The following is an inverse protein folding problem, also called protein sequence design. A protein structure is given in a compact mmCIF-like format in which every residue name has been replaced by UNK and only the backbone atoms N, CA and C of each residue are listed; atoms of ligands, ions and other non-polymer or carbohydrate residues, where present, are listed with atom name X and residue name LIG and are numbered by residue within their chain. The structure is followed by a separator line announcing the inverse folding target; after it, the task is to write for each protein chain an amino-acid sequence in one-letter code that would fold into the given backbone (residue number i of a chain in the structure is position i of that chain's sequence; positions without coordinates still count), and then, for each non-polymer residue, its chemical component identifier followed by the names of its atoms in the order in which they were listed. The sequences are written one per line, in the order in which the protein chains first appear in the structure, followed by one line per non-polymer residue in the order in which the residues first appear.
data_IF_478221108370
#
_entry.id   IF_478221108370
#
_cell.length_a   1.000
_cell.length_b   1.000
_cell.length_c   1.000
_cell.angle_alpha   90.00
_cell.angle_beta   90.00
_cell.angle_gamma   90.00
#
_symmetry.space_group_name_H-M   'P 1'
#
loop_
_entity.id
_entity.type
_entity.pdbx_description
1 polymer ?
#
# COMPACT_ATOMS: atom_id res chain seq x y z
N UNK A 1 -29.74 30.91 42.88
CA UNK A 1 -29.96 30.66 41.47
C UNK A 1 -29.14 30.99 40.21
N UNK A 2 -28.33 29.83 40.31
CA UNK A 2 -27.25 29.83 39.45
C UNK A 2 -28.04 28.65 37.88
N UNK A 3 -27.74 29.61 37.18
CA UNK A 3 -27.46 29.49 35.79
C UNK A 3 -26.04 28.78 34.74
N UNK A 4 -26.37 27.40 34.75
CA UNK A 4 -25.63 26.92 33.92
C UNK A 4 -25.69 26.79 32.32
N UNK A 5 -24.69 27.74 31.97
CA UNK A 5 -24.12 27.84 30.39
C UNK A 5 -24.02 26.85 30.20
N UNK A 6 -24.52 26.08 28.92
CA UNK A 6 -24.16 24.51 28.28
C UNK A 6 -23.73 25.13 27.20
N UNK A 7 -22.24 25.22 26.78
CA UNK A 7 -21.86 25.67 25.47
C UNK A 7 -21.18 24.17 24.56
N UNK A 8 -21.82 24.65 24.08
CA UNK A 8 -22.18 23.22 22.79
C UNK A 8 -20.45 23.17 21.90
N UNK A 9 -19.70 22.39 22.32
CA UNK A 9 -18.36 21.70 21.76
C UNK A 9 -18.66 21.08 20.21
N UNK A 10 -18.09 21.26 18.81
CA UNK A 10 -18.40 20.79 18.10
C UNK A 10 -17.27 19.25 18.04
N UNK A 11 -18.32 18.58 17.56
CA UNK A 11 -17.72 17.24 16.80
C UNK A 11 -16.53 16.64 16.94
N UNK A 12 -17.06 15.18 18.17
CA UNK A 12 -16.34 14.19 17.91
C UNK A 12 -15.76 13.48 16.83
N UNK A 13 -15.22 13.60 15.60
CA UNK A 13 -15.77 12.38 14.83
C UNK A 13 -15.43 10.96 15.70
N UNK A 14 -16.81 10.43 15.31
CA UNK A 14 -17.32 9.39 15.34
C UNK A 14 -16.12 8.25 14.81
N UNK A 15 -15.36 7.83 15.31
CA UNK A 15 -14.60 6.44 15.05
C UNK A 15 -15.74 5.34 14.51
N UNK A 16 -15.77 5.24 12.89
CA UNK A 16 -16.52 4.27 11.94
C UNK A 16 -15.79 2.69 12.43
N UNK A 17 -16.11 2.27 13.95
CA UNK A 17 -15.93 0.47 13.35
C UNK A 17 -16.91 0.16 12.89
N UNK A 18 -16.69 -0.80 12.29
CA UNK A 18 -17.33 -1.75 11.07
C UNK A 18 -17.71 -1.44 9.80
N UNK A 19 -16.71 -2.27 9.45
CA UNK A 19 -16.63 -2.47 7.81
C UNK A 19 -16.48 -4.16 8.19
N UNK A 20 -15.65 -5.09 8.78
CA UNK A 20 -15.58 -6.71 8.82
C UNK A 20 -16.65 -7.38 8.48
N UNK A 21 -17.78 -7.17 9.27
CA UNK A 21 -18.88 -8.70 8.68
C UNK A 21 -19.04 -8.83 7.08
N UNK A 22 -19.23 -8.00 7.08
CA UNK A 22 -19.91 -7.80 5.31
C UNK A 22 -18.58 -7.91 4.28
N UNK A 23 -17.02 -7.90 4.57
CA UNK A 23 -15.75 -8.34 3.90
C UNK A 23 -16.05 -9.89 4.29
N UNK A 24 -16.35 -10.72 5.42
CA UNK A 24 -15.98 -11.59 5.61
C UNK A 24 -16.92 -12.83 4.98
N UNK A 25 -18.29 -12.31 5.23
CA UNK A 25 -19.59 -12.57 4.09
C UNK A 25 -19.09 -13.20 2.78
N UNK A 26 -18.89 -11.62 2.63
CA UNK A 26 -18.44 -11.71 0.96
C UNK A 26 -17.59 -12.61 0.82
N UNK A 27 -16.66 -13.15 1.75
CA UNK A 27 -15.15 -14.20 1.22
C UNK A 27 -16.18 -15.20 1.25
N UNK A 28 -16.42 -15.54 2.20
CA UNK A 28 -17.35 -16.49 2.53
C UNK A 28 -18.31 -17.38 1.41
N UNK A 29 -19.08 -16.42 0.88
CA UNK A 29 -20.10 -16.83 -0.01
C UNK A 29 -19.22 -17.17 -1.43
N UNK A 30 -17.84 -16.21 -1.79
CA UNK A 30 -17.09 -16.69 -2.71
C UNK A 30 -16.50 -18.10 -2.91
N UNK A 31 -16.00 -18.26 -1.98
CA UNK A 31 -15.71 -20.04 -1.31
C UNK A 31 -16.62 -20.89 -1.30
N UNK A 32 -17.54 -20.82 -1.10
CA UNK A 32 -18.60 -21.72 -1.34
C UNK A 32 -19.16 -21.94 -3.12
N UNK A 33 -19.63 -20.57 -3.61
CA UNK A 33 -19.38 -20.62 -4.58
C UNK A 33 -18.35 -21.32 -5.95
N UNK A 34 -17.58 -21.17 -5.35
CA UNK A 34 -15.90 -21.75 -5.77
C UNK A 34 -15.63 -23.35 -5.69
N UNK A 35 -15.94 -23.79 -4.54
CA UNK A 35 -16.29 -24.92 -4.15
C UNK A 35 -17.20 -25.79 -5.42
N UNK A 36 -18.90 -25.25 -5.10
CA UNK A 36 -19.56 -25.51 -5.59
C UNK A 36 -19.31 -25.89 -7.14
N UNK A 37 -18.50 -24.62 -7.83
CA UNK A 37 -18.09 -24.87 -9.25
C UNK A 37 -17.18 -25.89 -9.50
N UNK A 38 -16.26 -26.02 -8.68
CA UNK A 38 -15.37 -26.74 -8.66
C UNK A 38 -15.81 -28.90 -8.51
N UNK A 39 -16.96 -28.75 -7.87
CA UNK A 39 -17.81 -29.82 -7.25
C UNK A 39 -18.60 -30.76 -8.73
N UNK A 40 -18.76 -29.71 -9.79
CA UNK A 40 -19.85 -29.85 -10.67
C UNK A 40 -18.85 -29.64 -11.91
N UNK A 41 -17.71 -29.34 -12.18
CA UNK A 41 -16.57 -29.16 -13.11
C UNK A 41 -16.11 -30.20 -13.82
N UNK A 42 -15.13 -31.00 -14.98
CA UNK A 42 -15.00 -32.27 -15.10
C UNK A 42 -13.04 -32.11 -15.02
N UNK A 43 -12.74 -32.63 -14.86
CA UNK A 43 -11.27 -32.70 -14.16
C UNK A 43 -10.45 -31.32 -15.53
N UNK A 44 -10.00 -30.66 -14.51
CA UNK A 44 -9.41 -29.33 -15.16
C UNK A 44 -9.84 -28.15 -14.15
N UNK A 45 -10.82 -27.59 -14.29
CA UNK A 45 -11.95 -26.29 -13.69
C UNK A 45 -11.87 -25.92 -12.45
N UNK A 46 -11.12 -26.87 -12.00
CA UNK A 46 -10.90 -26.83 -9.73
C UNK A 46 -9.14 -25.54 -9.75
N UNK A 47 -8.52 -25.55 -10.82
CA UNK A 47 -7.79 -24.15 -11.21
C UNK A 47 -7.82 -23.16 -11.56
N UNK A 48 -9.12 -23.33 -12.14
CA UNK A 48 -9.69 -21.90 -12.34
C UNK A 48 -10.57 -21.41 -11.67
N UNK A 49 -11.33 -22.05 -10.79
CA UNK A 49 -12.28 -21.81 -9.56
C UNK A 49 -11.36 -20.93 -8.90
N UNK A 50 -10.19 -22.00 -8.21
CA UNK A 50 -9.31 -21.30 -7.50
C UNK A 50 -8.94 -20.19 -8.07
N UNK A 51 -8.18 -19.42 -9.36
CA UNK A 51 -7.91 -18.62 -9.50
C UNK A 51 -8.73 -17.40 -9.31
N UNK A 52 -10.03 -17.51 -8.88
CA UNK A 52 -11.18 -16.76 -9.23
C UNK A 52 -11.40 -16.49 -7.27
N UNK A 53 -10.63 -17.05 -6.59
CA UNK A 53 -10.53 -16.52 -5.44
C UNK A 53 -9.19 -16.62 -4.61
N UNK A 54 -8.06 -16.55 -5.21
CA UNK A 54 -6.76 -16.19 -4.97
C UNK A 54 -6.96 -14.42 -4.73
N UNK A 55 -6.37 -14.16 -3.65
CA UNK A 55 -5.84 -12.40 -3.61
C UNK A 55 -5.36 -12.34 -4.29
N UNK A 56 -6.07 -10.98 -4.73
CA UNK A 56 -5.43 -9.76 -5.65
C UNK A 56 -3.57 -9.18 -4.66
N UNK A 57 -2.99 -10.08 -5.85
CA UNK A 57 -1.32 -9.58 -5.42
C UNK A 57 -0.93 -8.06 -6.05
N UNK A 58 -0.20 -7.79 -5.08
CA UNK A 58 0.07 -6.03 -5.19
C UNK A 58 1.86 -6.18 -4.88
N UNK A 59 2.27 -5.11 -6.05
CA UNK A 59 3.58 -4.65 -5.78
C UNK A 59 3.27 -3.40 -5.29
N UNK A 60 4.29 -2.96 -3.89
CA UNK A 60 4.77 -1.66 -3.24
C UNK A 60 5.74 -0.88 -4.08
N UNK A 61 5.26 -0.01 -4.32
CA UNK A 61 6.26 1.15 -4.50
C UNK A 61 6.54 2.33 -3.64
N UNK A 62 7.32 1.97 -2.74
CA UNK A 62 7.44 3.04 -1.74
C UNK A 62 8.00 4.35 -2.21
N UNK A 63 7.79 5.72 -1.69
CA UNK A 63 7.96 7.22 -2.51
C UNK A 63 8.38 7.77 -1.36
N UNK A 64 9.03 9.00 -1.38
CA UNK A 64 9.77 9.95 0.13
C UNK A 64 9.18 10.93 -0.90
N UNK A 65 8.77 11.97 0.02
CA UNK A 65 8.32 13.61 -0.56
C UNK A 65 9.84 13.85 -1.39
N UNK A 66 9.97 14.82 -1.95
CA UNK A 66 10.53 15.27 -3.15
C UNK A 66 11.60 14.02 -3.94
N UNK A 67 11.55 12.79 -3.70
CA UNK A 67 12.17 11.87 -4.80
C UNK A 67 10.97 11.22 -4.96
N UNK A 68 11.18 11.08 -6.34
CA UNK A 68 10.41 10.41 -7.18
C UNK A 68 11.65 9.99 -8.53
N UNK A 69 11.62 9.43 -8.28
CA UNK A 69 12.82 8.34 -9.47
C UNK A 69 11.68 8.44 -9.92
N UNK A 70 11.99 8.03 -11.59
CA UNK A 70 11.25 7.77 -13.40
C UNK A 70 11.59 5.94 -13.45
N UNK A 71 12.49 5.69 -12.78
CA UNK A 71 13.70 4.35 -12.97
C UNK A 71 12.66 3.74 -12.66
N UNK A 72 12.68 4.30 -10.92
CA UNK A 72 12.33 3.21 -9.63
C UNK A 72 10.48 2.98 -10.13
N UNK A 73 9.70 3.86 -10.60
CA UNK A 73 8.35 4.13 -10.67
C UNK A 73 8.11 2.82 -11.97
N UNK A 74 9.15 3.01 -13.34
CA UNK A 74 8.96 2.40 -14.49
C UNK A 74 9.58 1.00 -14.26
N UNK A 75 10.51 0.87 -13.07
CA UNK A 75 10.16 -0.70 -12.71
C UNK A 75 9.12 -1.36 -12.18
N UNK A 76 8.80 -0.72 -11.11
CA UNK A 76 7.89 -1.25 -10.44
C UNK A 76 6.74 -1.54 -11.29
N UNK A 77 5.93 -0.30 -11.87
CA UNK A 77 5.27 -0.38 -13.23
C UNK A 77 5.14 -1.70 -13.86
N UNK A 78 6.29 -1.72 -14.70
CA UNK A 78 6.20 -3.19 -15.63
C UNK A 78 6.62 -4.78 -15.14
N UNK A 79 7.06 -4.28 -13.64
CA UNK A 79 7.06 -5.59 -13.15
C UNK A 79 5.84 -6.14 -12.65
N UNK A 80 4.74 -5.08 -12.28
CA UNK A 80 3.58 -5.21 -11.75
C UNK A 80 2.59 -5.65 -13.13
N UNK A 81 2.77 -5.24 -14.08
CA UNK A 81 1.82 -5.36 -15.55
C UNK A 81 2.60 -7.25 -15.67
N UNK A 82 3.65 -7.34 -15.49
CA UNK A 82 4.65 -8.35 -16.16
C UNK A 82 3.91 -9.55 -15.38
N UNK A 83 3.64 -9.40 -14.01
CA UNK A 83 3.34 -10.76 -13.05
C UNK A 83 1.61 -10.68 -13.20
N UNK A 84 1.19 -9.86 -13.59
CA UNK A 84 -0.50 -9.56 -13.09
C UNK A 84 -1.03 -9.35 -12.12
N UNK A 85 0.04 -8.08 -11.48
CA UNK A 85 -0.22 -7.82 -10.04
C UNK A 85 -0.81 -6.07 -10.34
N UNK A 86 -1.41 -5.40 -8.95
CA UNK A 86 -1.57 -4.44 -8.99
C UNK A 86 -0.53 -3.63 -7.77
N UNK A 87 -0.70 -2.52 -8.81
CA UNK A 87 0.18 -1.70 -8.00
C UNK A 87 -0.02 -0.84 -6.79
N UNK A 88 0.50 -0.81 -6.05
CA UNK A 88 0.32 0.03 -4.40
C UNK A 88 1.43 1.40 -4.75
N UNK A 89 1.06 2.25 -4.56
CA UNK A 89 2.17 3.57 -4.55
C UNK A 89 2.23 3.92 -3.06
N UNK A 90 2.82 4.10 -2.21
CA UNK A 90 2.75 4.55 -0.75
C UNK A 90 3.78 5.89 -0.63
N UNK A 91 3.25 6.54 -0.22
CA UNK A 91 4.08 8.09 -0.48
C UNK A 91 4.06 8.98 1.02
N UNK A 92 5.24 8.82 1.22
CA UNK A 92 5.69 9.71 2.28
C UNK A 92 6.17 10.91 2.43
N UNK A 93 5.34 11.59 3.25
CA UNK A 93 5.81 13.06 3.66
C UNK A 93 6.31 13.25 4.88
N UNK A 94 7.60 14.38 5.20
CA UNK A 94 7.72 14.41 6.53
C UNK A 94 6.84 15.70 7.27
N UNK A 95 6.15 16.42 6.51
CA UNK A 95 5.09 17.20 6.97
C UNK A 95 4.04 17.36 7.53
N UNK A 96 3.54 17.95 8.83
CA UNK A 96 2.56 17.57 9.68
C UNK A 96 1.35 17.48 9.36
N UNK A 97 0.17 17.46 9.09
CA UNK A 97 -1.32 17.00 8.61
C UNK A 97 -1.77 17.77 8.24
N UNK A 98 -2.15 18.39 7.42
CA UNK A 98 -2.91 19.92 7.09
C UNK A 98 -2.13 20.89 6.99
N UNK A 99 -0.82 20.60 6.13
CA UNK A 99 0.30 21.53 5.46
C UNK A 99 -0.03 20.67 4.02
N UNK A 100 0.45 21.85 2.82
CA UNK A 100 0.71 21.18 1.89
C UNK A 100 1.49 20.46 1.50
N UNK A 101 1.24 19.06 0.92
CA UNK A 101 2.16 18.24 0.48
C UNK A 101 3.21 18.87 -0.43
N UNK A 102 4.48 18.70 0.02
CA UNK A 102 5.48 18.50 -0.96
C UNK A 102 5.48 17.36 -1.80
N UNK A 103 5.98 17.79 -2.76
CA UNK A 103 5.77 16.83 -4.14
C UNK A 103 4.38 16.36 -4.63
N UNK A 104 3.17 17.18 -4.46
CA UNK A 104 1.85 16.73 -4.50
C UNK A 104 1.69 16.83 -6.02
N UNK A 105 2.28 17.67 -6.65
CA UNK A 105 2.22 18.03 -7.95
C UNK A 105 2.86 16.59 -9.11
N UNK A 106 4.46 16.65 -8.58
CA UNK A 106 5.17 15.25 -9.55
C UNK A 106 3.82 13.83 -9.32
N UNK A 107 3.38 13.88 -7.78
CA UNK A 107 2.21 12.69 -7.60
C UNK A 107 1.11 12.65 -8.56
N UNK A 108 0.54 13.89 -8.48
CA UNK A 108 -0.82 13.69 -10.13
C UNK A 108 0.16 13.71 -11.20
N UNK A 109 1.43 13.98 -11.84
CA UNK A 109 1.82 14.04 -12.97
C UNK A 109 1.87 12.56 -13.24
N UNK A 110 2.59 11.63 -11.77
CA UNK A 110 2.80 10.23 -11.98
C UNK A 110 1.25 9.65 -11.66
N UNK A 111 0.25 9.62 -11.36
CA UNK A 111 -0.66 9.10 -11.46
C UNK A 111 -1.87 9.29 -12.76
N UNK A 112 -1.51 10.68 -13.34
CA UNK A 112 -2.15 10.86 -14.65
C UNK A 112 -1.60 9.86 -16.11
N UNK A 113 0.21 9.79 -15.95
CA UNK A 113 0.77 9.08 -16.59
C UNK A 113 0.48 7.53 -16.57
N UNK A 114 -0.21 6.86 -15.36
CA UNK A 114 0.12 5.49 -15.09
C UNK A 114 -1.79 5.56 -15.71
N UNK A 115 -2.37 6.64 -15.31
CA UNK A 115 -3.62 6.03 -15.93
C UNK A 115 -4.00 6.55 -17.41
N UNK A 116 -2.69 7.15 -18.23
CA UNK A 116 -2.75 7.09 -19.53
C UNK A 116 -2.33 5.59 -20.38
N UNK A 117 -1.18 5.00 -19.36
CA UNK A 117 -0.91 3.71 -19.33
C UNK A 117 -1.73 2.50 -19.33
N UNK A 118 -3.01 2.74 -18.98
CA UNK A 118 -4.37 1.89 -18.31
C UNK A 118 -3.36 1.13 -17.47
N UNK A 119 -2.81 1.05 -16.25
CA UNK A 119 -2.21 0.55 -14.88
C UNK A 119 -3.40 0.43 -14.07
N UNK A 120 -3.48 -0.64 -13.65
CA UNK A 120 -4.48 -0.57 -12.31
C UNK A 120 -3.50 -0.23 -10.99
N UNK A 121 -4.00 1.03 -10.24
CA UNK A 121 -3.09 1.63 -9.39
C UNK A 121 -3.45 2.07 -8.16
N UNK A 122 -3.23 1.61 -6.88
CA UNK A 122 -3.41 2.98 -6.03
C UNK A 122 -2.32 3.79 -5.12
N UNK A 123 -3.16 5.01 -4.74
CA UNK A 123 -1.82 6.05 -4.23
C UNK A 123 -2.71 6.41 -2.58
N UNK A 124 -1.62 5.61 -1.58
CA UNK A 124 -1.90 5.75 0.09
C UNK A 124 -0.60 6.71 0.40
N UNK A 125 -1.34 8.12 0.42
CA UNK A 125 -0.28 8.85 1.63
C UNK A 125 -0.52 8.45 2.74
N UNK A 126 0.99 8.99 3.27
CA UNK A 126 1.38 8.68 4.51
C UNK A 126 2.15 10.26 5.27
N UNK A 127 1.79 10.69 6.50
CA UNK A 127 3.12 11.21 7.13
C UNK A 127 4.05 10.23 7.89
N UNK A 128 5.28 10.98 8.38
CA UNK A 128 6.29 10.64 9.11
C UNK A 128 7.66 9.86 8.48
N UNK A 129 8.27 8.48 9.28
CA UNK A 129 9.18 7.57 8.49
C UNK A 129 9.15 6.33 7.56
N UNK A 130 9.47 6.72 6.25
CA UNK A 130 9.03 5.75 5.40
C UNK A 130 8.88 3.76 5.65
N UNK A 131 10.31 3.83 6.29
CA UNK A 131 10.59 2.44 7.09
C UNK A 131 9.34 2.03 7.90
N UNK A 132 8.91 2.87 8.80
CA UNK A 132 7.62 2.29 9.63
C UNK A 132 6.40 2.24 8.71
N UNK A 133 6.37 3.57 7.83
CA UNK A 133 5.25 3.51 6.89
C UNK A 133 5.15 1.88 6.15
N UNK A 134 6.22 1.52 5.49
CA UNK A 134 6.19 0.54 4.64
C UNK A 134 5.98 -1.16 5.78
N UNK A 135 6.61 -1.15 6.85
CA UNK A 135 6.43 -2.10 7.64
C UNK A 135 4.95 -2.41 7.73
N UNK A 136 4.16 -1.17 8.45
CA UNK A 136 2.96 -1.24 8.77
C UNK A 136 1.73 -1.18 7.39
N UNK A 137 2.42 -1.35 6.49
CA UNK A 137 1.45 -1.61 5.34
C UNK A 137 1.84 -2.93 4.99
N UNK A 138 3.16 -3.23 4.88
CA UNK A 138 2.68 -4.94 4.66
C UNK A 138 2.59 -5.84 5.76
N UNK A 139 2.65 -5.62 7.21
CA UNK A 139 1.94 -6.02 7.92
C UNK A 139 -0.10 -6.01 7.83
N UNK A 140 -0.47 -5.10 7.19
CA UNK A 140 -1.86 -4.78 7.09
C UNK A 140 -2.06 -5.42 5.78
N UNK A 141 -1.64 -5.65 4.87
CA UNK A 141 -1.36 -5.96 3.61
C UNK A 141 -0.83 -7.29 3.56
N UNK A 142 -1.49 -8.24 3.08
CA UNK A 142 -0.57 -10.05 3.22
C UNK A 142 -0.46 -10.06 1.88
N UNK A 143 -1.02 -9.60 0.86
CA UNK A 143 -0.56 -9.97 -0.53
C UNK A 143 0.51 -9.21 -0.73
N UNK A 144 0.76 -8.75 -0.64
CA UNK A 144 2.41 -7.75 -0.71
C UNK A 144 3.59 -8.42 -1.69
N UNK A 145 3.90 -8.86 -2.61
CA UNK A 145 4.84 -9.81 -3.40
C UNK A 145 6.22 -9.03 -2.92
N UNK A 146 6.12 -7.66 -3.15
CA UNK A 146 7.70 -7.68 -3.04
C UNK A 146 7.30 -6.09 -2.80
N UNK A 147 8.59 -4.87 -1.89
CA UNK A 147 8.64 -3.84 -2.08
C UNK A 147 9.64 -3.33 -2.60
N UNK A 148 9.21 -2.12 -3.49
CA UNK A 148 9.92 -1.28 -4.21
C UNK A 148 10.63 -0.25 -3.67
N UNK A 149 11.98 0.29 -3.96
CA UNK A 149 12.17 1.75 -2.97
C UNK A 149 13.30 2.32 -3.98
N UNK A 150 13.40 3.57 -4.00
CA UNK A 150 14.76 4.06 -4.21
C UNK A 150 15.58 3.81 -3.47
N UNK A 151 16.67 3.62 -3.56
CA UNK A 151 18.11 3.68 -2.86
C UNK A 151 18.30 3.36 -1.39
N UNK A 152 18.97 2.61 -0.56
CA UNK A 152 18.95 2.58 1.03
C UNK A 152 18.81 3.97 1.44
N UNK A 153 19.58 5.02 0.90
CA UNK A 153 19.75 6.66 1.44
C UNK A 153 18.90 6.79 1.57
N UNK A 154 16.90 6.67 1.05
CA UNK A 154 16.17 7.46 1.42
C UNK A 154 15.12 6.98 2.32
N UNK A 155 15.70 5.93 3.13
CA UNK A 155 14.95 5.17 3.87
C UNK A 155 15.26 5.71 6.02
N UNK A 156 16.06 6.27 5.74
CA UNK A 156 16.28 6.51 7.29
C UNK A 156 16.33 7.88 7.81
N UNK A 157 15.64 9.07 7.14
CA UNK A 157 15.79 9.80 7.20
C UNK A 157 14.12 10.41 7.86
N UNK A 158 14.13 10.56 9.53
CA UNK A 158 12.79 11.15 9.95
C UNK A 158 12.22 9.66 11.08
N UNK A 159 13.14 8.70 11.70
CA UNK A 159 12.65 7.83 12.19
C UNK A 159 12.70 7.98 13.97
N UNK A 160 11.77 8.38 14.67
CA UNK A 160 12.41 8.55 15.77
C UNK A 160 11.61 7.55 16.83
N UNK A 161 11.71 6.24 16.29
CA UNK A 161 11.64 5.12 17.29
C UNK A 161 12.83 4.93 17.75
N UNK A 162 13.00 4.34 18.82
CA UNK A 162 14.84 3.91 19.17
C UNK A 162 14.76 2.56 17.91
N UNK A 163 15.99 2.82 17.27
CA UNK A 163 16.18 2.11 15.89
C UNK A 163 16.27 0.42 15.93
N UNK A 164 16.90 0.21 17.34
CA UNK A 164 16.44 -1.21 17.61
C UNK A 164 15.81 -2.17 17.84
N UNK A 165 14.57 -1.71 17.52
CA UNK A 165 12.88 -2.48 17.11
C UNK A 165 12.56 -2.38 16.12
N UNK A 166 12.77 -0.82 15.19
CA UNK A 166 12.49 -0.66 13.71
C UNK A 166 13.17 -1.28 12.82
N UNK A 167 14.72 -1.48 13.28
CA UNK A 167 15.64 -2.47 12.79
C UNK A 167 15.54 -3.82 12.51
N UNK A 168 15.09 -4.67 14.02
CA UNK A 168 14.35 -5.95 13.68
C UNK A 168 13.18 -6.15 12.83
N UNK A 169 12.05 -4.89 13.11
CA UNK A 169 11.04 -5.62 12.12
C UNK A 169 11.24 -5.02 10.37
N UNK A 170 12.13 -4.28 10.33
CA UNK A 170 12.62 -4.27 8.95
C UNK A 170 13.46 -5.36 8.30
N UNK A 171 14.12 -5.76 9.22
CA UNK A 171 15.00 -7.38 8.57
C UNK A 171 14.06 -8.33 8.75
N UNK A 172 12.95 -8.39 9.44
CA UNK A 172 12.28 -9.52 9.51
C UNK A 172 10.55 -9.28 8.47
N UNK A 173 10.96 -8.22 7.89
CA UNK A 173 9.75 -8.06 7.01
C UNK A 173 9.42 -9.06 5.79
N UNK A 174 8.33 -9.35 5.80
CA UNK A 174 7.00 -10.21 5.71
C UNK A 174 7.41 -10.69 3.89
N UNK A 175 7.84 -10.19 3.48
CA UNK A 175 8.23 -9.97 1.92
C UNK A 175 9.35 -9.79 1.51
N UNK A 176 10.08 -9.45 0.22
CA UNK A 176 11.48 -9.28 -0.16
C UNK A 176 11.49 -7.75 -0.66
N UNK A 177 12.27 -7.41 -0.68
CA UNK A 177 12.67 -5.68 -0.17
C UNK A 177 13.90 -5.98 -2.04
N UNK A 178 13.05 -5.07 -2.71
CA UNK A 178 13.73 -4.82 -3.98
C UNK A 178 14.04 -3.12 -3.82
N UNK A 179 15.75 -3.09 -4.07
CA UNK A 179 16.53 -1.70 -4.09
C UNK A 179 16.40 -1.41 -5.85
N UNK A 180 16.00 -0.49 -5.96
CA UNK A 180 16.34 0.46 -7.43
C UNK A 180 17.59 1.14 -7.03
N UNK A 181 18.59 0.95 -7.57
CA UNK A 181 20.37 1.72 -7.65
C UNK A 181 20.74 2.74 -8.65
N UNK A 182 20.87 3.37 -8.39
CA UNK A 182 21.15 5.08 -8.87
C UNK A 182 22.13 4.47 -9.96
N UNK A 183 21.40 4.26 -11.31
CA UNK A 183 22.65 4.06 -12.48
C UNK A 183 24.21 5.11 -12.67
N UNK A 184 24.37 5.57 -11.53
CA UNK A 184 25.59 6.77 -11.77
C UNK A 184 26.48 5.71 -11.67
N UNK A 185 26.97 4.96 -13.25
CA UNK A 185 28.03 4.08 -13.56
C UNK A 185 28.64 4.00 -15.17
N UNK A 186 28.20 4.28 -15.84
CA UNK A 186 28.47 4.24 -16.96
C UNK A 186 29.37 5.75 -17.68
#
# INVERSE_FOLDING_TARGET
MFTVIVGRHPAVPSVTFLKEPARLKKMMKRMEDAAAAAAFAEEGEFETALSMVKPERRVLLALKEGRIDPRTVTYALNTAQRIGAHLDILYVSSVPAGAAIPGASELKHLAAGLEADGASFRITERNGCLKQAIIDYTDRQRNVLFVVVESPDSLDSGCRRKDSQLEKLWRNLKCPLVVVADGAGA
#
